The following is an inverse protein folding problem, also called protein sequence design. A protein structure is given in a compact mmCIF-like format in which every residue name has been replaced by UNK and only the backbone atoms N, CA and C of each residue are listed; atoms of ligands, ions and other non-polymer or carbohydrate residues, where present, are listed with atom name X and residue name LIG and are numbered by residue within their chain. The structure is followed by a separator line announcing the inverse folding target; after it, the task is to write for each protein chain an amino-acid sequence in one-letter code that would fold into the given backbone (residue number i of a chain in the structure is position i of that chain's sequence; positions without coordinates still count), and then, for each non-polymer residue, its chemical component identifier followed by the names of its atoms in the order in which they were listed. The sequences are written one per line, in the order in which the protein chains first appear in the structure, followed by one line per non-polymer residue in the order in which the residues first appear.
data_IF_186538802182
#
_entry.id   IF_186538802182
#
_cell.length_a   1.000
_cell.length_b   1.000
_cell.length_c   1.000
_cell.angle_alpha   90.00
_cell.angle_beta   90.00
_cell.angle_gamma   90.00
#
_symmetry.space_group_name_H-M   'P 1'
#
loop_
_entity.id
_entity.type
_entity.pdbx_description
1 polymer ?
#
# COMPACT_ATOMS: atom_id res chain seq x y z
N UNK A 1 5.91 11.23 0.98
CA UNK A 1 7.28 11.25 1.95
C UNK A 1 7.44 12.28 3.26
N UNK A 2 7.46 13.43 2.42
CA UNK A 2 7.54 14.74 3.66
C UNK A 2 6.04 14.50 4.19
N UNK A 3 4.96 15.05 4.17
CA UNK A 3 3.59 14.81 4.65
C UNK A 3 3.39 13.89 5.90
N UNK A 4 4.29 12.64 5.51
CA UNK A 4 4.25 11.60 6.33
C UNK A 4 5.43 11.51 7.34
N UNK A 5 6.33 12.63 7.50
CA UNK A 5 7.92 12.60 8.05
C UNK A 5 8.30 11.60 8.45
N UNK A 6 8.45 10.59 6.85
CA UNK A 6 9.51 9.53 7.14
C UNK A 6 10.82 9.59 6.52
N UNK A 7 11.53 8.97 7.30
CA UNK A 7 12.56 9.23 6.49
C UNK A 7 13.37 8.29 5.66
N UNK A 8 13.76 9.06 4.92
CA UNK A 8 14.72 7.88 3.43
C UNK A 8 14.89 6.91 3.88
N UNK A 9 15.89 6.74 5.09
CA UNK A 9 16.52 5.47 5.47
C UNK A 9 14.88 4.44 6.15
N UNK A 10 13.92 4.80 6.50
CA UNK A 10 12.94 4.38 6.47
C UNK A 10 12.03 3.41 5.87
N UNK A 11 12.27 4.46 4.79
CA UNK A 11 11.21 4.26 3.44
C UNK A 11 11.83 3.19 2.43
N UNK A 12 13.57 2.83 2.39
CA UNK A 12 14.20 2.20 1.76
C UNK A 12 14.25 1.05 2.80
N UNK A 13 13.58 1.17 3.91
CA UNK A 13 14.15 -0.35 4.11
C UNK A 13 12.71 -0.97 4.33
N UNK A 14 11.76 -0.50 4.26
CA UNK A 14 10.23 -0.95 4.93
C UNK A 14 9.28 -0.79 3.48
N UNK A 15 10.07 0.15 2.64
CA UNK A 15 8.35 0.61 1.70
C UNK A 15 9.33 -0.12 0.26
N UNK A 16 8.18 -0.57 -0.85
CA UNK A 16 8.58 -1.29 -2.19
C UNK A 16 8.59 -2.89 -1.98
N UNK A 17 7.84 -3.16 -1.49
CA UNK A 17 7.46 -4.81 -0.93
C UNK A 17 6.85 -5.08 -2.04
N UNK A 18 6.87 -5.81 -2.83
CA UNK A 18 6.55 -6.35 -3.86
C UNK A 18 5.33 -8.05 -3.81
N UNK A 19 4.27 -7.78 -3.65
CA UNK A 19 3.20 -9.34 -3.34
C UNK A 19 3.10 -9.85 -4.94
N UNK A 20 2.79 -10.79 -4.65
CA UNK A 20 2.23 -11.57 -5.81
C UNK A 20 0.78 -10.84 -6.46
N UNK A 21 0.62 -9.67 -6.08
CA UNK A 21 -0.93 -9.22 -6.66
C UNK A 21 -0.38 -8.08 -7.32
N UNK A 22 0.66 -7.43 -7.13
CA UNK A 22 1.49 -6.55 -7.65
C UNK A 22 1.30 -6.58 -9.45
N UNK A 23 1.51 -7.08 -9.65
CA UNK A 23 1.24 -7.76 -11.40
C UNK A 23 0.36 -7.31 -12.14
N UNK A 24 -1.14 -7.09 -10.73
CA UNK A 24 -1.92 -6.44 -11.27
C UNK A 24 -2.20 -4.86 -10.98
N UNK A 25 -1.16 -4.66 -9.91
CA UNK A 25 -1.73 -3.18 -10.15
C UNK A 25 -0.34 -2.43 -10.44
N UNK A 26 -1.31 -1.29 -11.53
CA UNK A 26 -0.20 -0.55 -12.56
C UNK A 26 0.62 0.42 -11.87
N UNK A 27 0.49 1.11 -10.61
CA UNK A 27 1.07 2.32 -9.95
C UNK A 27 2.30 1.04 -9.49
N UNK A 28 3.67 1.81 -9.06
CA UNK A 28 4.88 1.10 -8.68
C UNK A 28 4.33 0.97 -7.05
N UNK A 29 4.87 0.05 -6.36
CA UNK A 29 4.58 -0.48 -5.25
C UNK A 29 4.94 0.43 -4.22
N UNK A 30 5.96 1.01 -4.37
CA UNK A 30 6.21 2.33 -3.47
C UNK A 30 5.13 3.40 -2.91
N UNK A 31 4.60 3.32 -4.43
CA UNK A 31 3.12 4.72 -4.60
C UNK A 31 2.12 4.43 -3.64
N UNK A 32 1.70 3.28 -4.07
CA UNK A 32 -0.13 2.68 -3.29
C UNK A 32 0.68 2.55 -1.53
N UNK A 33 1.79 1.87 -1.32
CA UNK A 33 2.22 1.58 0.05
C UNK A 33 2.03 3.11 0.60
N UNK A 34 2.70 4.10 0.25
CA UNK A 34 2.72 5.33 0.75
C UNK A 34 1.12 6.17 1.05
N UNK A 35 0.26 5.76 0.00
CA UNK A 35 -0.70 6.16 -0.12
C UNK A 35 -1.67 5.36 1.14
N UNK A 36 -1.38 4.08 1.18
CA UNK A 36 -1.74 3.18 2.03
C UNK A 36 -1.69 4.00 3.85
N UNK A 37 -0.43 4.15 3.43
CA UNK A 37 0.28 4.56 5.27
C UNK A 37 -0.41 6.00 5.68
N UNK A 38 -0.68 6.67 4.77
CA UNK A 38 -1.23 8.29 4.58
C UNK A 38 -2.71 7.97 5.56
N UNK A 39 -3.74 6.74 4.66
CA UNK A 39 -5.04 7.01 4.54
C UNK A 39 -4.93 6.43 6.27
N UNK A 40 -4.34 5.46 6.72
CA UNK A 40 -4.00 5.21 8.26
C UNK A 40 -3.38 6.20 9.21
N UNK A 41 -2.05 6.95 8.58
CA UNK A 41 -1.91 7.92 10.27
C UNK A 41 -2.87 9.10 10.24
N UNK A 42 -4.02 9.29 8.95
CA UNK A 42 -4.96 10.37 9.17
C UNK A 42 -6.38 9.73 9.27
N UNK A 43 -6.60 8.79 9.69
CA UNK A 43 -7.44 8.03 10.08
C UNK A 43 -8.61 7.79 9.27
N UNK A 44 -8.00 7.93 8.06
CA UNK A 44 -9.28 7.87 6.92
C UNK A 44 -9.20 7.04 5.65
N UNK A 45 -8.70 5.84 6.51
CA UNK A 45 -8.82 4.88 5.69
C UNK A 45 -10.01 4.20 5.54
N UNK A 46 -10.26 3.41 4.27
CA UNK A 46 -11.16 3.07 4.06
C UNK A 46 -11.68 1.99 2.46
N UNK A 47 -11.63 0.73 2.63
CA UNK A 47 -11.46 -0.09 1.44
C UNK A 47 -11.68 0.15 0.31
N UNK A 48 -13.10 1.43 -0.24
CA UNK A 48 -13.73 1.53 -1.22
C UNK A 48 -12.73 2.83 -1.12
N UNK A 49 -12.32 3.92 -0.75
CA UNK A 49 -11.13 4.82 -1.25
C UNK A 49 -10.23 4.34 -1.87
N UNK A 50 -9.62 3.11 -0.89
CA UNK A 50 -8.51 2.23 -1.83
C UNK A 50 -8.37 1.89 -2.95
N UNK A 51 -9.68 1.16 -3.08
CA UNK A 51 -10.05 0.70 -4.67
C UNK A 51 -10.03 1.62 -5.32
N UNK A 52 -10.71 3.08 -5.26
CA UNK A 52 -10.69 4.21 -6.16
C UNK A 52 -9.12 4.63 -6.04
N UNK A 53 -8.17 4.58 -5.70
CA UNK A 53 -6.69 5.15 -5.09
C UNK A 53 -6.22 4.44 -6.75
N UNK A 54 -6.29 2.96 -6.30
CA UNK A 54 -5.62 1.80 -7.31
C UNK A 54 -5.84 1.53 -8.45
N UNK A 55 -4.80 2.08 -9.36
CA UNK A 55 -5.60 1.26 -11.03
C UNK A 55 -4.92 0.09 -11.16
N UNK A 56 -5.80 -0.82 -11.76
CA UNK A 56 -5.60 -2.05 -12.25
C UNK A 56 -4.59 -2.10 -13.85
N UNK A 57 -3.84 -3.26 -13.92
CA UNK A 57 -3.76 -3.46 -15.55
C UNK A 57 -4.66 -4.37 -16.34
N UNK A 58 -5.04 -4.29 -17.31
CA UNK A 58 -5.81 -4.92 -17.97
C UNK A 58 -5.24 -6.24 -18.63
N UNK A 59 -5.60 -7.49 -18.33
CA UNK A 59 -5.00 -8.59 -19.02
C UNK A 59 -6.17 -9.12 -20.05
N UNK A 60 -5.57 -9.44 -21.34
CA UNK A 60 -6.93 -10.03 -22.20
C UNK A 60 -7.52 -11.28 -21.82
N UNK A 61 -6.83 -12.34 -21.07
CA UNK A 61 -7.51 -13.43 -20.81
C UNK A 61 -7.98 -13.27 -19.32
N UNK A 62 -8.23 -12.70 -18.52
CA UNK A 62 -7.95 -12.64 -17.02
C UNK A 62 -8.80 -11.73 -16.50
N UNK A 63 -9.80 -12.15 -16.04
CA UNK A 63 -10.97 -11.42 -15.07
C UNK A 63 -10.13 -11.34 -13.88
N UNK A 64 -9.95 -9.77 -13.66
CA UNK A 64 -9.38 -9.07 -12.18
C UNK A 64 -10.37 -8.59 -11.49
N UNK A 65 -10.20 -9.36 -10.07
CA UNK A 65 -11.48 -8.58 -9.46
C UNK A 65 -10.94 -8.06 -8.35
N UNK A 66 -10.70 -6.68 -8.56
CA UNK A 66 -10.38 -5.44 -8.06
C UNK A 66 -10.22 -5.55 -6.24
N UNK A 67 -11.55 -6.06 -6.17
CA UNK A 67 -11.79 -6.36 -4.81
C UNK A 67 -11.39 -7.25 -3.93
N UNK A 68 -10.85 -8.32 -4.52
CA UNK A 68 -9.70 -9.07 -3.81
C UNK A 68 -8.55 -8.70 -4.03
N UNK A 69 -7.93 -8.35 -4.62
CA UNK A 69 -6.70 -7.84 -4.87
C UNK A 69 -6.48 -6.73 -4.09
N UNK A 70 -7.53 -5.31 -3.67
CA UNK A 70 -7.36 -4.45 -2.80
C UNK A 70 -7.39 -5.46 -1.50
N UNK A 71 -7.93 -5.88 -1.10
CA UNK A 71 -8.39 -6.62 -0.07
C UNK A 71 -6.98 -7.36 0.32
N UNK A 72 -6.67 -8.52 -0.39
CA UNK A 72 -5.21 -9.13 -0.45
C UNK A 72 -4.07 -8.25 -0.09
N UNK A 73 -4.13 -7.31 -1.44
CA UNK A 73 -2.42 -6.32 -0.65
C UNK A 73 -2.64 -5.68 0.52
N UNK A 74 -3.96 -4.95 1.24
CA UNK A 74 -4.13 -4.16 1.89
C UNK A 74 -3.88 -4.99 3.19
N UNK A 75 -4.49 -6.21 3.35
CA UNK A 75 -4.37 -7.20 4.30
C UNK A 75 -2.61 -7.24 4.87
N UNK A 76 -2.15 -8.04 3.62
CA UNK A 76 -0.37 -8.35 3.43
C UNK A 76 0.05 -7.43 4.15
N UNK A 77 0.25 -5.80 3.67
CA UNK A 77 0.71 -4.89 4.19
C UNK A 77 0.54 -4.42 5.44
N UNK A 78 -0.68 -4.52 6.10
CA UNK A 78 -1.23 -4.78 6.84
C UNK A 78 -0.23 -5.06 7.87
N UNK A 79 -0.46 -6.34 7.59
CA UNK A 79 0.66 -7.29 8.72
C UNK A 79 1.81 -7.17 8.58
N UNK A 80 2.07 -7.03 7.69
CA UNK A 80 3.92 -6.07 7.66
C UNK A 80 3.91 -5.08 8.28
N UNK A 81 3.25 -4.22 8.07
CA UNK A 81 3.60 -2.80 8.93
C UNK A 81 3.15 -2.85 10.19
N UNK A 82 2.14 -3.78 11.20
CA UNK A 82 2.12 -4.29 12.17
C UNK A 82 3.03 -4.81 12.66
N UNK A 83 3.62 -6.27 12.24
CA UNK A 83 4.70 -6.82 12.64
C UNK A 83 5.94 -5.66 13.02
N UNK A 84 6.45 -4.98 11.69
CA UNK A 84 7.08 -4.25 11.85
C UNK A 84 7.78 -2.77 12.83
N UNK A 85 6.55 -2.67 13.63
CA UNK A 85 6.14 -1.30 14.39
C UNK A 85 7.02 -0.23 13.34
N UNK A 86 5.78 0.76 13.19
CA UNK A 86 6.55 1.87 11.97
C UNK A 86 6.16 3.03 13.69
N UNK A 87 6.96 2.84 14.74
CA UNK A 87 7.05 3.24 15.69
C UNK A 87 7.09 5.14 14.93
N UNK A 88 6.61 6.34 15.09
CA UNK A 88 6.55 7.61 14.99
C UNK A 88 8.34 7.95 15.19
N UNK A 89 8.15 8.63 14.07
CA UNK A 89 10.21 8.88 14.51
C UNK A 89 10.18 10.49 15.04
N UNK A 90 9.48 10.07 15.85
CA UNK A 90 9.33 11.60 16.84
C UNK A 90 9.90 10.94 18.02
N UNK A 91 11.03 11.22 18.57
CA UNK A 91 11.57 11.09 19.60
C UNK A 91 12.10 12.77 19.83
#
# INVERSE_FOLDING_TARGET
MYNLKLTDAWVKKYIGIIYPEQIYIKSHPVYWQLQLIYLWRTHTFNMTRFKQLIELNHFYNVEIDKTQISHSVVQKFKQFYNNHGCYSVQK
#
